data_IF_156607873393
#
_entry.id   IF_156607873393
#
_cell.length_a   1.000
_cell.length_b   1.000
_cell.length_c   1.000
_cell.angle_alpha   90.00
_cell.angle_beta   90.00
_cell.angle_gamma   90.00
#
_symmetry.space_group_name_H-M   'P 1'
#
loop_
_entity.id
_entity.type
_entity.pdbx_description
1 polymer ?
#
# COMPACT_ATOMS: atom_id res chain seq x y z
N UNK A 1 39.95 72.47 55.85
CA UNK A 1 39.02 73.32 54.44
C UNK A 1 39.66 71.92 54.04
N UNK A 2 38.53 71.15 53.87
CA UNK A 2 39.47 69.78 53.01
C UNK A 2 38.56 69.97 51.89
N UNK A 3 39.10 70.05 50.26
CA UNK A 3 38.42 69.89 49.20
C UNK A 3 38.44 68.44 48.33
N UNK A 4 37.38 68.08 48.32
CA UNK A 4 36.75 66.60 47.48
C UNK A 4 36.84 67.11 46.50
N UNK A 5 38.26 66.40 46.02
CA UNK A 5 38.54 66.36 44.43
C UNK A 5 37.27 65.41 43.99
N UNK A 6 36.37 65.64 42.95
CA UNK A 6 35.41 64.65 42.40
C UNK A 6 35.99 64.57 41.21
N UNK A 7 36.19 62.95 41.36
CA UNK A 7 37.01 62.28 40.26
C UNK A 7 35.92 61.64 39.25
N UNK A 8 36.15 62.86 38.25
CA UNK A 8 35.32 62.51 36.76
C UNK A 8 35.43 61.02 36.20
N UNK A 9 34.48 60.63 36.50
CA UNK A 9 34.51 59.07 35.87
C UNK A 9 34.04 59.06 33.92
N UNK A 10 35.41 58.32 33.25
CA UNK A 10 35.15 58.74 31.78
C UNK A 10 33.88 57.83 31.21
N UNK A 11 33.39 58.34 30.56
CA UNK A 11 31.77 57.69 29.79
C UNK A 11 32.04 56.46 29.35
N UNK A 12 31.26 55.79 29.47
CA UNK A 12 31.17 54.03 28.89
C UNK A 12 31.32 53.99 27.40
N UNK A 13 32.26 53.41 27.14
CA UNK A 13 32.52 53.56 26.05
C UNK A 13 31.51 52.60 25.17
N UNK A 14 30.94 52.72 24.36
CA UNK A 14 29.66 52.12 23.61
C UNK A 14 30.17 51.35 22.58
N UNK A 15 30.94 50.22 22.77
CA UNK A 15 31.18 49.08 21.54
C UNK A 15 30.01 48.68 20.28
N UNK A 16 30.18 49.53 19.21
CA UNK A 16 28.95 48.96 18.34
C UNK A 16 29.15 47.18 18.36
N UNK A 17 27.24 47.22 18.07
CA UNK A 17 26.94 46.13 17.86
C UNK A 17 27.62 45.00 16.87
N UNK A 18 27.91 43.22 17.28
CA UNK A 18 28.22 42.79 16.11
C UNK A 18 27.78 42.66 15.18
N UNK A 19 28.24 42.71 13.80
CA UNK A 19 27.43 42.51 12.63
C UNK A 19 26.47 41.34 12.43
N UNK A 20 25.12 41.47 12.19
CA UNK A 20 24.49 40.47 11.78
C UNK A 20 24.80 39.32 11.13
N UNK A 21 24.80 38.12 11.27
CA UNK A 21 25.10 36.94 10.40
C UNK A 21 24.60 37.52 9.25
N UNK A 22 25.32 37.18 8.41
CA UNK A 22 25.02 37.24 6.88
C UNK A 22 24.50 36.31 6.10
N UNK A 23 23.03 35.89 6.23
CA UNK A 23 22.45 34.75 5.35
C UNK A 23 22.76 34.94 4.35
N UNK A 24 23.55 34.08 3.53
CA UNK A 24 23.82 33.64 2.10
C UNK A 24 22.41 33.15 1.86
N UNK A 25 22.04 33.76 0.74
CA UNK A 25 20.80 33.48 0.53
C UNK A 25 21.53 32.52 -1.17
N UNK A 26 20.79 31.25 -1.24
CA UNK A 26 20.96 30.11 -2.05
C UNK A 26 21.23 31.05 -4.34
N UNK A 27 22.27 30.87 -4.51
CA UNK A 27 22.10 31.54 -6.45
C UNK A 27 21.02 30.93 -6.75
N UNK A 28 20.50 31.50 -7.88
CA UNK A 28 19.27 31.52 -8.51
C UNK A 28 19.13 30.60 -9.29
N UNK A 29 20.47 29.81 -10.10
CA UNK A 29 20.90 29.01 -10.40
C UNK A 29 19.86 27.27 -9.58
N UNK A 30 21.13 27.45 -8.70
CA UNK A 30 20.22 26.46 -7.02
C UNK A 30 18.50 26.14 -7.08
N UNK A 31 17.42 27.25 -7.52
CA UNK A 31 16.01 26.86 -7.64
C UNK A 31 15.72 26.32 -8.97
N UNK A 32 16.56 26.45 -10.07
CA UNK A 32 16.42 25.62 -11.10
C UNK A 32 16.74 24.39 -10.88
N UNK A 33 17.74 23.70 -10.63
CA UNK A 33 18.18 22.36 -9.95
C UNK A 33 17.47 21.94 -9.03
N UNK A 34 16.86 22.19 -8.44
CA UNK A 34 15.54 21.77 -7.09
C UNK A 34 14.27 21.34 -8.10
N UNK A 35 14.16 22.40 -8.71
CA UNK A 35 12.90 22.69 -9.98
C UNK A 35 13.25 21.19 -10.87
N UNK A 36 14.02 21.28 -11.15
CA UNK A 36 14.12 20.21 -12.41
C UNK A 36 14.20 18.76 -11.78
N UNK A 37 14.51 18.71 -10.62
CA UNK A 37 14.86 17.13 -9.34
C UNK A 37 13.66 17.04 -9.25
N UNK A 38 12.77 17.83 -8.84
CA UNK A 38 11.55 17.81 -8.51
C UNK A 38 10.50 17.16 -9.62
N UNK A 39 10.58 18.05 -10.41
CA UNK A 39 9.86 17.54 -11.67
C UNK A 39 10.48 15.86 -12.66
N UNK A 40 11.07 15.74 -12.00
CA UNK A 40 12.17 13.82 -12.32
C UNK A 40 11.65 13.24 -11.26
N UNK A 41 11.61 13.65 -10.07
CA UNK A 41 11.09 12.65 -8.94
C UNK A 41 9.53 12.32 -9.22
N UNK A 42 8.52 13.63 -9.58
CA UNK A 42 7.36 13.43 -9.84
C UNK A 42 6.92 12.49 -10.73
N UNK A 43 7.50 12.51 -12.12
CA UNK A 43 7.67 11.78 -12.74
C UNK A 43 8.09 10.61 -12.59
N UNK A 44 9.09 10.48 -12.10
CA UNK A 44 9.22 8.53 -11.66
C UNK A 44 8.37 8.20 -11.08
N UNK A 45 7.81 8.81 -9.60
CA UNK A 45 6.78 8.46 -8.93
C UNK A 45 5.33 8.30 -9.85
N UNK A 46 5.29 8.91 -10.39
CA UNK A 46 4.14 8.84 -11.47
C UNK A 46 4.14 7.99 -12.42
N UNK A 47 5.63 7.61 -12.90
CA UNK A 47 5.80 6.15 -13.89
C UNK A 47 5.22 5.00 -12.80
N UNK A 48 6.50 5.21 -11.98
CA UNK A 48 5.89 4.06 -11.04
C UNK A 48 4.94 3.55 -10.37
N UNK A 49 4.03 4.37 -10.26
CA UNK A 49 2.78 4.18 -9.63
C UNK A 49 1.25 3.79 -10.85
N UNK A 50 1.67 4.07 -11.92
CA UNK A 50 1.17 3.59 -13.40
C UNK A 50 1.44 2.32 -13.47
N UNK A 51 2.55 1.41 -13.14
CA UNK A 51 3.36 0.28 -14.29
C UNK A 51 3.11 -0.86 -12.66
N UNK A 52 2.81 0.24 -11.49
CA UNK A 52 2.45 -0.80 -9.85
C UNK A 52 1.01 -1.30 -10.74
N UNK A 53 0.77 -0.53 -10.52
CA UNK A 53 -1.40 -0.80 -11.02
C UNK A 53 -1.69 -1.63 -11.47
N UNK A 54 -0.67 -1.28 -13.30
CA UNK A 54 -1.27 -2.36 -14.14
C UNK A 54 -0.51 -3.44 -14.02
N UNK A 55 0.51 -3.66 -13.10
CA UNK A 55 1.01 -5.21 -13.10
C UNK A 55 -0.16 -5.85 -11.76
N UNK A 56 -0.81 -5.09 -10.83
CA UNK A 56 -1.79 -5.74 -9.94
C UNK A 56 -3.09 -5.90 -10.62
N UNK A 57 -3.40 -5.04 -11.68
CA UNK A 57 -4.54 -5.55 -12.57
C UNK A 57 -4.72 -7.24 -13.76
N UNK A 58 -3.11 -7.16 -14.05
CA UNK A 58 -2.29 -8.30 -14.64
C UNK A 58 -2.44 -9.54 -13.86
N UNK A 59 -2.21 -9.47 -12.48
CA UNK A 59 -2.11 -10.38 -11.35
C UNK A 59 -3.47 -10.75 -10.99
N UNK A 60 -4.49 -9.95 -10.89
CA UNK A 60 -5.90 -10.44 -10.28
C UNK A 60 -6.29 -10.89 -11.75
N UNK A 61 -6.00 -10.83 -12.97
CA UNK A 61 -6.55 -11.94 -13.89
C UNK A 61 -5.94 -13.10 -14.27
N UNK A 62 -4.63 -13.68 -13.47
CA UNK A 62 -4.07 -14.82 -13.44
C UNK A 62 -4.64 -15.69 -12.31
N UNK A 63 -5.82 -15.02 -11.24
CA UNK A 63 -6.07 -15.73 -10.72
C UNK A 63 -6.69 -17.08 -10.84
N UNK A 64 -6.91 -17.75 -9.92
CA UNK A 64 -7.57 -19.12 -10.21
C UNK A 64 -8.98 -19.06 -9.49
N UNK A 65 -9.94 -19.71 -10.45
CA UNK A 65 -11.50 -19.42 -10.36
C UNK A 65 -12.29 -20.10 -10.42
N UNK A 66 -13.20 -20.62 -9.26
CA UNK A 66 -14.28 -21.66 -9.35
C UNK A 66 -15.89 -20.88 -8.70
N UNK A 67 -17.04 -21.67 -9.40
CA UNK A 67 -17.89 -21.13 -9.09
C UNK A 67 -18.66 -21.50 -7.51
N UNK A 68 -19.40 -21.16 -6.67
CA UNK A 68 -19.52 -21.44 -5.24
C UNK A 68 -21.04 -21.91 -5.59
N UNK A 69 -20.95 -23.19 -5.11
CA UNK A 69 -20.33 -24.38 -4.06
C UNK A 69 -19.34 -24.92 -5.81
N UNK A 70 -17.83 -24.81 -4.92
CA UNK A 70 -17.35 -25.81 -6.06
C UNK A 70 -15.49 -26.11 -4.89
N UNK A 71 -14.67 -26.47 -6.20
CA UNK A 71 -13.69 -26.37 -5.66
C UNK A 71 -12.29 -25.96 -6.80
N UNK A 72 -11.11 -25.49 -6.25
CA UNK A 72 -10.50 -25.05 -7.18
C UNK A 72 -9.27 -25.55 -6.59
N UNK A 73 -7.94 -25.62 -8.00
CA UNK A 73 -6.34 -26.22 -7.59
C UNK A 73 -5.88 -25.12 -7.81
N UNK A 74 -5.32 -24.46 -6.74
CA UNK A 74 -4.26 -23.28 -6.53
C UNK A 74 -3.06 -23.72 -7.04
N UNK A 75 -2.12 -23.36 -8.06
CA UNK A 75 -0.53 -23.43 -8.39
C UNK A 75 -0.42 -22.42 -7.37
N UNK A 76 0.70 -22.34 -6.27
CA UNK A 76 1.58 -21.21 -5.27
C UNK A 76 2.73 -21.67 -5.60
N UNK A 77 3.69 -20.61 -6.14
CA UNK A 77 4.82 -20.47 -6.83
C UNK A 77 5.71 -20.11 -5.85
N UNK A 78 5.67 -19.09 -4.44
CA UNK A 78 6.64 -19.09 -3.76
C UNK A 78 5.71 -19.47 -2.40
N UNK A 79 5.93 -19.66 -0.92
CA UNK A 79 5.88 -19.65 0.09
C UNK A 79 5.15 -18.07 0.40
N UNK A 80 4.33 -18.29 1.10
CA UNK A 80 2.99 -16.37 1.50
C UNK A 80 1.83 -16.63 2.08
N UNK A 81 1.32 -15.57 2.41
CA UNK A 81 -0.03 -15.58 2.63
C UNK A 81 -1.07 -15.13 0.96
N UNK A 82 -1.93 -15.94 0.75
CA UNK A 82 -2.58 -16.41 -0.50
C UNK A 82 -3.99 -15.59 -0.10
N UNK A 83 -4.45 -15.20 -0.12
CA UNK A 83 -6.13 -14.43 -0.38
C UNK A 83 -6.96 -15.02 -1.34
N UNK A 84 -8.30 -15.17 -0.50
CA UNK A 84 -9.51 -15.89 -0.86
C UNK A 84 -10.51 -14.87 -1.42
N UNK A 85 -10.71 -14.46 -2.56
CA UNK A 85 -11.69 -13.46 -2.72
C UNK A 85 -13.24 -14.33 -3.58
N UNK A 86 -14.31 -13.65 -2.74
CA UNK A 86 -15.47 -13.47 -3.34
C UNK A 86 -15.88 -12.93 -4.39
N UNK A 87 -16.12 -12.91 -5.52
CA UNK A 87 -16.12 -12.43 -6.43
C UNK A 87 -18.23 -12.71 -6.95
N UNK A 88 -18.85 -11.08 -6.57
CA UNK A 88 -20.09 -11.18 -7.73
C UNK A 88 -20.53 -11.24 -8.61
N UNK A 89 -22.03 -11.56 -9.32
CA UNK A 89 -21.90 -11.29 -10.33
C UNK A 89 -21.94 -9.65 -10.86
N UNK A 90 -21.81 -8.62 -11.55
CA UNK A 90 -22.06 -7.58 -11.40
C UNK A 90 -23.02 -6.56 -10.88
N UNK A 91 -24.16 -6.86 -11.58
CA UNK A 91 -25.54 -6.96 -11.18
C UNK A 91 -25.56 -6.47 -9.89
N UNK A 92 -25.24 -7.18 -8.96
CA UNK A 92 -25.45 -7.33 -7.78
C UNK A 92 -24.63 -6.83 -7.10
N UNK A 93 -22.95 -6.87 -7.16
CA UNK A 93 -21.98 -6.22 -6.73
C UNK A 93 -22.46 -4.47 -6.65
N UNK A 94 -22.61 -4.09 -7.10
CA UNK A 94 -23.14 -2.47 -6.61
C UNK A 94 -23.95 -2.38 -5.65
N UNK A 95 -24.88 -3.07 -4.97
CA UNK A 95 -25.60 -3.36 -4.33
C UNK A 95 -25.29 -4.51 -3.05
N UNK A 96 -24.42 -5.20 -2.94
CA UNK A 96 -23.66 -5.81 -1.70
C UNK A 96 -23.02 -5.54 -0.93
N UNK A 97 -24.14 -5.26 0.55
CA UNK A 97 -23.31 -4.48 1.23
C UNK A 97 -23.06 -5.49 2.28
N UNK A 98 -23.20 -6.66 2.02
CA UNK A 98 -22.93 -7.88 2.76
C UNK A 98 -21.63 -8.64 1.98
N UNK A 99 -20.46 -8.81 2.22
CA UNK A 99 -19.99 -9.54 1.98
C UNK A 99 -19.70 -11.05 2.69
N UNK A 100 -19.76 -12.10 2.45
CA UNK A 100 -19.78 -13.35 3.36
C UNK A 100 -18.83 -13.88 3.85
N UNK A 101 -18.52 -14.07 4.96
CA UNK A 101 -17.73 -14.70 5.66
C UNK A 101 -17.21 -16.06 5.30
N UNK A 102 -15.64 -16.51 5.54
CA UNK A 102 -15.77 -17.97 5.22
C UNK A 102 -16.03 -18.48 5.71
N UNK A 103 -16.78 -18.70 6.76
CA UNK A 103 -17.68 -19.54 7.75
C UNK A 103 -18.90 -19.90 7.07
N UNK A 104 -19.23 -19.09 6.49
CA UNK A 104 -20.33 -18.99 5.81
C UNK A 104 -20.99 -19.90 4.22
N UNK A 105 -19.77 -19.32 3.61
CA UNK A 105 -19.44 -19.93 2.86
C UNK A 105 -18.88 -21.44 2.90
N UNK A 106 -18.33 -22.23 4.45
CA UNK A 106 -17.52 -23.15 4.54
C UNK A 106 -16.52 -23.55 3.68
N UNK A 107 -15.61 -22.33 3.95
CA UNK A 107 -14.32 -22.59 2.94
C UNK A 107 -13.36 -23.74 4.13
N UNK A 108 -12.94 -24.33 2.84
CA UNK A 108 -11.68 -25.40 3.66
C UNK A 108 -10.79 -25.44 2.37
N UNK A 109 -9.71 -25.31 3.06
CA UNK A 109 -7.96 -24.83 2.20
C UNK A 109 -7.23 -26.41 2.76
N UNK A 110 -6.89 -27.01 1.54
CA UNK A 110 -6.20 -28.09 1.86
C UNK A 110 -4.69 -28.18 0.97
N UNK A 111 -3.44 -28.64 1.88
CA UNK A 111 -1.85 -28.64 1.67
C UNK A 111 -2.18 -29.61 0.65
N UNK A 112 -0.13 -29.57 0.19
CA UNK A 112 -0.34 -30.91 -0.86
C UNK A 112 0.20 -31.95 0.08
N UNK A 113 0.09 -32.51 1.26
CA UNK A 113 0.43 -33.25 2.31
C UNK A 113 -1.45 -33.83 2.34
N UNK A 114 -2.33 -33.29 2.05
CA UNK A 114 -3.59 -33.42 2.05
C UNK A 114 -4.13 -32.99 3.44
N UNK A 115 -3.35 -32.62 4.75
CA UNK A 115 -3.81 -31.69 5.81
C UNK A 115 -4.84 -30.30 5.35
N UNK A 116 -5.51 -29.74 6.44
CA UNK A 116 -6.30 -28.85 6.14
C UNK A 116 -5.48 -27.87 6.79
N UNK A 117 -5.38 -26.40 6.02
CA UNK A 117 -4.64 -25.27 6.32
C UNK A 117 -5.65 -24.44 7.01
N UNK A 118 -4.79 -24.17 8.43
CA UNK A 118 -6.07 -22.84 9.08
C UNK A 118 -6.00 -21.97 8.21
N UNK A 119 -7.71 -21.27 8.23
CA UNK A 119 -8.01 -20.29 7.55
C UNK A 119 -8.57 -19.09 8.37
N UNK A 120 -7.95 -17.85 7.96
CA UNK A 120 -8.17 -16.65 8.65
C UNK A 120 -9.16 -15.63 8.23
N UNK A 121 -9.75 -14.74 9.29
CA UNK A 121 -10.70 -13.56 8.27
C UNK A 121 -9.19 -12.65 7.52
N UNK A 122 -9.94 -12.47 6.62
CA UNK A 122 -9.21 -10.82 5.63
C UNK A 122 -9.46 -9.77 6.85
N UNK A 123 -8.87 -9.33 7.44
CA UNK A 123 -9.35 -7.94 8.15
C UNK A 123 -9.57 -6.48 7.34
N UNK A 124 -8.72 -6.25 6.45
CA UNK A 124 -8.91 -5.16 5.27
C UNK A 124 -10.25 -5.26 4.52
N UNK A 125 -10.73 -4.29 3.96
CA UNK A 125 -11.59 -3.91 3.09
C UNK A 125 -11.03 -4.00 1.06
N UNK A 126 -10.05 -5.05 0.97
CA UNK A 126 -9.31 -5.29 -0.03
C UNK A 126 -10.19 -5.92 -0.74
N UNK A 127 -10.53 -5.32 -1.92
CA UNK A 127 -11.00 -5.69 -3.21
C UNK A 127 -10.61 -5.01 -4.92
N UNK A 128 -11.24 -5.55 -5.72
CA UNK A 128 -10.94 -5.03 -6.71
C UNK A 128 -12.35 -4.90 -7.71
N UNK A 129 -12.01 -4.02 -8.66
CA UNK A 129 -13.28 -4.02 -9.72
C UNK A 129 -12.39 -3.57 -10.75
N UNK A 130 -11.96 -4.61 -11.94
CA UNK A 130 -11.32 -4.78 -13.17
C UNK A 130 -11.87 -5.05 -14.40
N UNK A 131 -13.32 -5.47 -14.39
CA UNK A 131 -13.97 -5.30 -15.47
C UNK A 131 -15.58 -4.91 -15.35
N UNK A 132 -16.17 -4.31 -15.85
CA UNK A 132 -17.80 -4.42 -15.79
C UNK A 132 -18.54 -5.55 -15.61
N UNK A 133 -18.25 -5.81 -14.67
CA UNK A 133 -18.92 -7.76 -14.43
C UNK A 133 -17.95 -8.06 -13.06
N UNK A 134 -16.94 -7.55 -12.90
CA UNK A 134 -15.73 -8.59 -11.95
C UNK A 134 -15.93 -7.99 -10.72
N UNK A 135 -16.42 -7.90 -9.57
CA UNK A 135 -16.09 -6.92 -8.59
C UNK A 135 -15.95 -8.07 -7.24
N UNK A 136 -14.82 -8.58 -7.10
CA UNK A 136 -14.54 -9.21 -5.81
C UNK A 136 -13.51 -8.55 -4.43
N UNK A 137 -13.84 -9.06 -3.57
CA UNK A 137 -13.85 -8.97 -1.90
C UNK A 137 -13.30 -9.93 -0.78
N UNK A 138 -12.37 -9.49 -0.18
CA UNK A 138 -11.17 -10.71 0.20
C UNK A 138 -11.89 -10.87 1.03
N UNK A 139 -12.54 -12.29 1.02
CA UNK A 139 -13.14 -13.10 2.97
C UNK A 139 -12.30 -13.59 3.68
N UNK A 140 -10.99 -14.38 3.14
CA UNK A 140 -10.30 -14.76 3.50
C UNK A 140 -8.77 -15.12 3.40
N UNK A 141 -8.01 -15.42 4.03
CA UNK A 141 -6.29 -15.68 4.15
C UNK A 141 -6.08 -16.80 4.51
N UNK A 142 -5.23 -17.48 4.14
CA UNK A 142 -3.91 -18.82 4.43
C UNK A 142 -2.59 -18.42 4.54
N UNK A 143 -1.85 -19.39 4.84
CA UNK A 143 -0.57 -19.00 4.57
C UNK A 143 -0.10 -20.01 4.17
N UNK A 144 0.08 -20.13 2.78
CA UNK A 144 1.24 -21.31 1.56
C UNK A 144 2.47 -21.48 2.53
N UNK A 145 2.87 -22.81 3.52
CA UNK A 145 4.26 -22.85 3.91
C UNK A 145 4.81 -23.36 2.86
N UNK A 146 5.00 -23.88 1.61
CA UNK A 146 5.70 -24.54 0.54
C UNK A 146 4.50 -24.15 -1.47
N UNK A 147 5.40 -23.80 -1.92
CA UNK A 147 5.78 -24.00 -3.47
C UNK A 147 4.88 -24.98 -3.74
N UNK A 148 3.55 -25.15 -4.16
CA UNK A 148 2.67 -26.65 -4.07
C UNK A 148 1.35 -26.01 -4.55
N UNK A 149 1.00 -27.31 -5.18
CA UNK A 149 -0.35 -26.98 -5.14
C UNK A 149 -1.23 -27.25 -3.68
N UNK A 150 -2.51 -25.88 -3.91
CA UNK A 150 -3.43 -26.04 -2.78
C UNK A 150 -5.03 -26.12 -3.09
N UNK A 151 -5.80 -26.60 -2.44
CA UNK A 151 -7.18 -27.33 -2.70
C UNK A 151 -7.69 -26.08 -2.06
N UNK A 152 -8.21 -25.42 -2.60
CA UNK A 152 -9.80 -24.35 -1.92
C UNK A 152 -11.04 -24.27 -2.38
N UNK A 153 -11.59 -25.02 -1.42
CA UNK A 153 -13.61 -25.66 -1.55
C UNK A 153 -13.88 -25.14 -1.04
N UNK A 154 -15.06 -25.04 -1.29
CA UNK A 154 -16.37 -24.22 -0.94
C UNK A 154 -17.79 -25.17 -0.59
N UNK A 155 -18.49 -25.39 0.58
CA UNK A 155 -19.64 -26.55 0.47
C UNK A 155 -20.70 -25.78 0.31
N UNK A 156 -20.75 -23.95 0.50
CA UNK A 156 -22.36 -23.88 0.50
C UNK A 156 -22.07 -22.23 -0.38
N UNK A 157 -23.18 -22.01 -1.25
CA UNK A 157 -23.10 -20.83 -1.82
C UNK A 157 -24.27 -20.04 -1.01
N UNK A 158 -23.70 -18.57 -1.53
CA UNK A 158 -24.65 -17.45 -0.14
C UNK A 158 -25.28 -16.94 -1.31
N UNK A 159 -24.81 -16.59 -2.56
CA UNK A 159 -25.47 -15.81 -4.06
C UNK A 159 -25.69 -16.71 -4.96
N UNK A 160 -26.39 -17.08 -6.15
CA UNK A 160 -26.39 -17.60 -7.31
C UNK A 160 -25.61 -17.09 -8.06
N UNK A 161 -24.30 -17.55 -8.83
CA UNK A 161 -23.34 -17.10 -9.82
C UNK A 161 -22.33 -16.61 -8.92
N UNK A 162 -22.18 -16.76 -7.97
CA UNK A 162 -20.90 -16.31 -7.02
C UNK A 162 -19.89 -16.90 -7.61
N UNK A 163 -18.72 -16.30 -7.74
CA UNK A 163 -17.29 -16.76 -7.86
C UNK A 163 -16.69 -16.86 -6.74
N UNK A 164 -15.53 -18.21 -6.75
CA UNK A 164 -14.52 -17.66 -5.88
C UNK A 164 -12.94 -17.16 -6.78
N UNK A 165 -12.57 -16.30 -6.29
CA UNK A 165 -10.86 -15.72 -6.65
C UNK A 165 -9.76 -16.25 -5.84
N UNK A 166 -8.64 -17.13 -5.91
CA UNK A 166 -7.47 -17.42 -5.15
C UNK A 166 -6.33 -16.77 -6.05
N UNK A 167 -5.20 -16.21 -4.96
CA UNK A 167 -4.46 -15.44 -5.70
C UNK A 167 -3.62 -14.84 -4.51
N UNK A 168 -2.12 -14.06 -4.80
CA UNK A 168 -1.58 -13.15 -4.13
C UNK A 168 -2.10 -12.40 -2.97
N UNK A 169 -1.56 -11.56 -2.25
CA UNK A 169 -1.98 -10.64 -1.45
C UNK A 169 -1.78 -9.22 -2.19
N UNK A 170 -2.17 -9.45 -3.78
CA UNK A 170 -2.30 -8.01 -4.20
C UNK A 170 -2.42 -6.46 -3.20
N UNK A 171 -2.85 -6.55 -2.46
CA UNK A 171 -3.43 -5.20 -1.59
C UNK A 171 -2.33 -4.92 -1.03
N UNK A 172 -1.51 -5.95 -0.88
CA UNK A 172 -0.30 -5.57 0.26
C UNK A 172 0.76 -4.80 -0.96
N UNK A 173 0.68 -5.47 -2.69
CA UNK A 173 1.92 -5.19 -3.36
C UNK A 173 1.71 -3.60 -3.89
N UNK A 174 0.28 -3.35 -4.10
CA UNK A 174 -0.03 -1.81 -4.65
C UNK A 174 0.14 -1.13 -2.88
N UNK A 175 0.19 -1.09 -1.70
CA UNK A 175 0.61 -0.73 -0.83
C UNK A 175 2.10 -0.29 -0.60
N UNK A 176 2.53 -1.72 -0.72
CA UNK A 176 4.02 -1.23 -1.23
C UNK A 176 5.03 -0.27 -2.14
N UNK A 177 3.86 -0.39 -3.33
CA UNK A 177 4.27 0.52 -4.42
C UNK A 177 3.93 1.95 -4.26
N UNK A 178 2.60 2.08 -3.46
CA UNK A 178 2.17 3.25 -3.31
C UNK A 178 3.29 3.76 -2.14
N UNK A 179 3.75 3.24 -0.98
CA UNK A 179 4.66 3.28 0.07
C UNK A 179 5.96 4.11 -0.08
N UNK A 180 6.59 3.22 -1.38
CA UNK A 180 7.63 3.90 -2.09
C UNK A 180 7.58 5.44 -3.32
N UNK A 181 6.47 5.33 -3.86
CA UNK A 181 6.25 6.49 -4.51
C UNK A 181 6.42 7.61 -3.70
N UNK A 182 6.00 7.25 -2.46
CA UNK A 182 5.91 8.58 -1.25
C UNK A 182 7.03 8.76 -1.19
N UNK A 183 7.64 8.01 -0.07
CA UNK A 183 9.01 8.23 -0.09
C UNK A 183 10.02 8.95 -0.92
N UNK A 184 9.88 8.51 -2.19
CA UNK A 184 10.30 8.71 -3.13
C UNK A 184 9.84 10.28 -3.65
N UNK A 185 8.66 10.93 -3.73
CA UNK A 185 8.10 11.86 -3.36
C UNK A 185 8.97 12.72 -2.29
N UNK A 186 9.06 12.17 -1.34
CA UNK A 186 9.35 12.94 0.30
C UNK A 186 10.53 13.37 0.04
N UNK A 187 11.64 12.71 0.06
CA UNK A 187 13.26 12.67 -0.19
C UNK A 187 13.42 13.79 -1.72
N UNK A 188 12.40 13.89 -2.25
CA UNK A 188 12.86 14.93 -3.44
C UNK A 188 12.16 16.58 -2.60
N UNK A 189 11.57 16.23 -1.86
CA UNK A 189 11.17 17.81 -1.43
C UNK A 189 11.71 17.83 -0.17
N UNK A 190 12.19 17.03 0.90
CA UNK A 190 13.08 16.91 1.61
C UNK A 190 14.46 17.80 1.85
N UNK A 191 15.17 17.55 0.50
CA UNK A 191 16.17 17.89 0.17
C UNK A 191 16.10 19.27 -0.32
N UNK A 192 15.15 19.93 -0.21
CA UNK A 192 15.73 21.87 -0.15
C UNK A 192 16.28 22.07 1.65
#
# INVERSE_FOLDING_TARGET
MTSSMTELRPPPTYLPPPPAPIHKQPSSGWYWVAGILAVLGLTAALVWGAVGTISALDEVDGFERTTVPGAVTVPVTDSGTMVVYYENPAELARYATNTPTWQQLRLTVTGPDGAVVPVSTYRSTAGYDVDPGRFGRAVARFEAATAAQYQVSTARAVEPGATLAVGDNFARDIALTALGAALLALVTVAGR
#
